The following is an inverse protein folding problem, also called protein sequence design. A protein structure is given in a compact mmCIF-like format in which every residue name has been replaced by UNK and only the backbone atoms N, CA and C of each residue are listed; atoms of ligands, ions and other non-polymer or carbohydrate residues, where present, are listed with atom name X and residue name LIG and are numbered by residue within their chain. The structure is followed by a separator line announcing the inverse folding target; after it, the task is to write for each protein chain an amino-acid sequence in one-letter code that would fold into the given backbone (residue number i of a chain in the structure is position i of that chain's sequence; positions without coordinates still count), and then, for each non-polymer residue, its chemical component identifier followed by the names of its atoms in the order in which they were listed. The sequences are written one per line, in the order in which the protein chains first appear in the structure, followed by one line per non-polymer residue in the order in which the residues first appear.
data_IF_935359562751
#
_entry.id   IF_935359562751
#
_cell.length_a   1.000
_cell.length_b   1.000
_cell.length_c   1.000
_cell.angle_alpha   90.00
_cell.angle_beta   90.00
_cell.angle_gamma   90.00
#
_symmetry.space_group_name_H-M   'P 1'
#
loop_
_entity.id
_entity.type
_entity.pdbx_description
1 polymer ?
#
# COMPACT_ATOMS: atom_id res chain seq x y z
N UNK A 1 -12.68 -11.69 -4.82
CA UNK A 1 -11.89 -12.61 -4.10
C UNK A 1 -9.85 -11.46 -4.47
N UNK A 2 -9.46 -11.49 -3.17
CA UNK A 2 -7.84 -11.07 -3.50
C UNK A 2 -7.04 -12.03 -4.07
N UNK A 3 -6.49 -11.95 -4.86
CA UNK A 3 -5.99 -12.97 -5.17
C UNK A 3 -4.48 -12.82 -5.35
N UNK A 4 -3.44 -14.09 -5.45
CA UNK A 4 -2.31 -14.36 -5.03
C UNK A 4 -1.33 -13.85 -6.19
N UNK A 5 -0.18 -14.27 -6.19
CA UNK A 5 0.86 -13.98 -7.29
C UNK A 5 0.95 -15.23 -7.97
N UNK A 6 0.50 -16.16 -7.98
CA UNK A 6 0.65 -17.45 -8.82
C UNK A 6 0.43 -17.32 -10.39
N UNK A 7 -0.69 -16.48 -10.65
CA UNK A 7 -1.08 -16.08 -11.72
C UNK A 7 -0.45 -15.14 -12.80
N UNK A 8 0.35 -14.22 -12.11
CA UNK A 8 1.45 -13.48 -12.51
C UNK A 8 2.34 -14.33 -13.24
N UNK A 9 3.23 -15.13 -11.57
CA UNK A 9 4.00 -16.19 -12.25
C UNK A 9 4.21 -17.04 -13.55
N UNK A 10 2.97 -17.55 -13.61
CA UNK A 10 2.46 -18.42 -14.43
C UNK A 10 2.53 -17.52 -15.90
N UNK A 11 2.12 -16.00 -15.87
CA UNK A 11 2.41 -15.04 -17.13
C UNK A 11 3.47 -15.00 -17.40
N UNK A 12 4.61 -14.98 -16.87
CA UNK A 12 5.67 -14.73 -17.00
C UNK A 12 6.56 -15.83 -17.60
N UNK A 13 6.08 -16.84 -16.96
CA UNK A 13 7.17 -18.25 -17.69
C UNK A 13 6.62 -18.27 -18.72
N UNK A 14 5.28 -18.01 -19.43
CA UNK A 14 4.47 -17.81 -20.46
C UNK A 14 5.05 -17.14 -21.66
N UNK A 15 6.23 -16.34 -20.62
CA UNK A 15 6.95 -15.13 -21.52
C UNK A 15 5.94 -13.70 -21.78
N UNK A 16 5.60 -13.51 -21.10
CA UNK A 16 4.46 -11.95 -21.00
C UNK A 16 5.42 -11.14 -21.13
N UNK A 17 5.39 -10.09 -21.30
CA UNK A 17 6.24 -8.53 -21.07
C UNK A 17 5.22 -7.48 -20.29
N UNK A 18 4.31 -7.57 -20.61
CA UNK A 18 2.52 -6.92 -19.52
C UNK A 18 1.67 -8.48 -18.94
N UNK A 19 1.42 -8.30 -17.53
CA UNK A 19 0.44 -8.63 -16.87
C UNK A 19 -0.49 -7.74 -16.50
N UNK A 20 -1.82 -8.00 -16.83
CA UNK A 20 -2.94 -7.15 -16.34
C UNK A 20 -3.34 -8.09 -15.18
N UNK A 21 -3.82 -7.71 -14.43
CA UNK A 21 -4.29 -8.60 -13.40
C UNK A 21 -5.46 -7.85 -12.81
N UNK A 22 -6.70 -9.40 -11.83
CA UNK A 22 -7.98 -8.42 -11.54
C UNK A 22 -7.66 -8.27 -9.94
N UNK A 23 -8.37 -7.92 -9.32
CA UNK A 23 -7.68 -7.92 -7.71
C UNK A 23 -6.82 -8.95 -6.81
N UNK A 24 -5.14 -8.77 -7.31
CA UNK A 24 -4.62 -9.13 -6.63
C UNK A 24 -4.24 -8.68 -5.22
N UNK A 25 -3.48 -9.17 -4.31
CA UNK A 25 -3.20 -8.17 -3.13
C UNK A 25 -2.01 -7.61 -3.06
N UNK A 26 -1.84 -6.26 -2.60
CA UNK A 26 -0.55 -5.21 -3.15
C UNK A 26 0.57 -5.67 -3.46
N UNK A 27 1.15 -6.68 -2.16
CA UNK A 27 2.29 -7.80 -2.64
C UNK A 27 2.44 -8.48 -4.05
N UNK A 28 1.19 -9.10 -4.04
CA UNK A 28 1.78 -10.15 -4.79
C UNK A 28 2.23 -9.65 -6.59
N UNK A 29 2.12 -8.33 -6.80
CA UNK A 29 2.85 -7.89 -8.13
C UNK A 29 4.91 -7.65 -7.73
N UNK A 30 4.91 -8.05 -6.54
CA UNK A 30 6.15 -8.35 -6.19
C UNK A 30 6.32 -10.15 -5.77
N UNK A 31 5.21 -10.87 -5.31
CA UNK A 31 5.98 -11.95 -5.05
C UNK A 31 5.42 -12.79 -6.17
N UNK A 32 5.21 -12.33 -7.04
CA UNK A 32 5.05 -12.89 -8.43
C UNK A 32 6.46 -12.88 -9.36
N UNK A 33 6.98 -11.98 -9.80
CA UNK A 33 8.18 -11.56 -10.06
C UNK A 33 9.53 -12.13 -9.77
N UNK A 34 9.52 -12.24 -8.08
CA UNK A 34 10.36 -12.91 -7.65
C UNK A 34 10.48 -13.83 -7.75
N UNK A 35 9.04 -14.81 -7.37
CA UNK A 35 8.93 -16.33 -7.52
C UNK A 35 9.60 -16.62 -8.95
N UNK A 36 8.88 -16.24 -10.23
CA UNK A 36 9.58 -16.10 -11.06
C UNK A 36 11.55 -16.58 -11.50
N UNK A 37 11.55 -15.28 -11.01
CA UNK A 37 12.85 -14.99 -11.21
C UNK A 37 13.99 -15.91 -10.49
N UNK A 38 13.51 -16.52 -9.18
CA UNK A 38 14.11 -17.43 -8.80
C UNK A 38 13.39 -19.19 -8.81
N UNK A 39 12.66 -18.86 -9.30
CA UNK A 39 11.98 -20.48 -9.73
C UNK A 39 11.16 -21.36 -8.54
N UNK A 40 10.68 -19.99 -7.63
CA UNK A 40 9.96 -20.53 -6.23
C UNK A 40 8.86 -21.36 -6.61
N UNK A 41 8.91 -21.84 -5.76
CA UNK A 41 7.43 -23.45 -5.66
C UNK A 41 6.75 -22.57 -4.47
N UNK A 42 5.30 -23.20 -4.55
CA UNK A 42 4.24 -22.71 -3.66
C UNK A 42 4.47 -22.93 -2.30
N UNK A 43 5.76 -23.51 -1.81
CA UNK A 43 5.94 -24.43 -0.08
C UNK A 43 7.49 -23.72 0.30
N UNK A 44 7.86 -22.33 -0.38
CA UNK A 44 9.20 -21.87 -0.08
C UNK A 44 8.76 -20.93 0.18
N UNK A 45 8.09 -21.47 1.77
CA UNK A 45 7.41 -20.19 2.33
C UNK A 45 7.78 -19.32 2.98
N UNK A 46 8.85 -19.24 3.22
CA UNK A 46 9.87 -18.19 3.60
C UNK A 46 11.07 -17.03 3.02
N UNK A 47 10.94 -17.67 1.37
CA UNK A 47 11.12 -16.69 0.45
C UNK A 47 10.19 -16.07 -0.03
N UNK A 48 8.95 -16.36 0.12
CA UNK A 48 7.60 -15.92 -0.20
C UNK A 48 7.24 -14.83 0.78
N UNK A 49 7.40 -15.61 1.61
CA UNK A 49 7.50 -14.31 2.91
C UNK A 49 8.24 -12.87 2.95
N UNK A 50 9.20 -13.66 2.58
CA UNK A 50 10.53 -12.10 2.41
C UNK A 50 9.83 -11.15 1.00
N UNK A 51 9.49 -11.73 0.08
CA UNK A 51 9.03 -10.91 -0.97
C UNK A 51 7.47 -10.32 -0.44
N UNK A 52 6.80 -10.97 0.45
CA UNK A 52 5.94 -10.25 0.56
C UNK A 52 5.91 -9.13 1.35
N UNK A 53 7.00 -9.49 2.73
CA UNK A 53 7.31 -8.01 3.36
C UNK A 53 7.82 -6.79 2.66
N UNK A 54 8.90 -7.43 1.54
CA UNK A 54 9.46 -6.36 0.26
C UNK A 54 8.23 -5.64 -0.61
N UNK A 55 6.82 -6.27 -1.05
CA UNK A 55 6.02 -5.83 -1.85
C UNK A 55 4.94 -4.59 -0.81
N UNK A 56 5.23 -5.43 0.42
CA UNK A 56 4.07 -4.35 1.54
C UNK A 56 5.09 -2.64 2.03
N UNK A 57 6.17 -3.03 2.22
CA UNK A 57 6.92 -2.38 2.07
C UNK A 57 7.09 -1.05 1.01
N UNK A 58 6.69 -1.27 -0.22
CA UNK A 58 7.02 -0.34 -1.11
C UNK A 58 5.49 -0.12 -1.96
N UNK A 59 4.64 -1.21 -1.76
CA UNK A 59 3.09 -0.60 -2.45
C UNK A 59 3.04 1.11 -2.09
N UNK A 60 2.72 1.28 -1.06
CA UNK A 60 2.42 2.84 -0.87
C UNK A 60 3.40 4.21 -1.24
N UNK A 61 4.32 3.65 -2.02
CA UNK A 61 5.62 4.49 -2.31
C UNK A 61 6.12 5.41 -1.49
N UNK A 62 6.16 6.73 -1.57
CA UNK A 62 7.14 7.49 -1.03
C UNK A 62 6.57 7.60 1.08
N UNK A 63 5.63 6.48 1.35
CA UNK A 63 5.71 6.13 2.72
C UNK A 63 7.19 5.41 3.33
N UNK A 64 7.46 4.69 2.67
CA UNK A 64 8.08 4.06 3.51
C UNK A 64 9.68 4.91 3.16
N UNK A 65 9.88 5.75 2.65
CA UNK A 65 11.49 7.09 1.95
C UNK A 65 10.81 8.09 3.33
N UNK A 66 10.02 7.88 4.32
CA UNK A 66 9.86 9.58 5.33
C UNK A 66 8.15 9.32 5.20
N UNK A 67 7.66 9.36 4.05
CA UNK A 67 5.95 9.94 4.15
C UNK A 67 4.97 9.34 5.46
N UNK A 68 5.16 8.48 5.98
CA UNK A 68 4.50 7.36 7.01
C UNK A 68 5.35 7.65 8.41
N UNK A 69 6.43 8.49 8.02
CA UNK A 69 7.77 8.22 9.41
C UNK A 69 7.25 9.35 10.85
N UNK A 70 6.74 9.12 11.86
CA UNK A 70 6.39 10.04 12.95
C UNK A 70 7.37 10.69 13.53
N UNK A 71 9.40 10.45 13.43
CA UNK A 71 9.83 11.44 13.40
C UNK A 71 10.43 12.27 12.15
N UNK A 72 9.49 12.77 11.47
CA UNK A 72 9.68 13.66 10.36
C UNK A 72 10.32 14.71 10.32
N UNK A 73 11.18 14.90 11.34
CA UNK A 73 12.37 16.12 11.38
C UNK A 73 13.41 15.33 11.01
N UNK A 74 13.61 13.56 11.18
CA UNK A 74 15.02 13.53 11.01
C UNK A 74 15.15 13.14 9.51
N UNK A 75 14.16 13.59 8.62
CA UNK A 75 13.83 13.09 7.17
C UNK A 75 14.84 14.82 6.69
N UNK A 76 15.55 14.36 5.78
CA UNK A 76 16.89 15.66 5.57
C UNK A 76 15.41 16.78 5.01
N UNK A 77 14.62 15.78 3.66
CA UNK A 77 13.95 16.81 2.81
C UNK A 77 12.96 15.69 2.41
N UNK A 78 11.74 16.64 2.39
CA UNK A 78 10.15 16.40 1.49
C UNK A 78 9.90 16.95 0.29
N UNK A 79 11.47 17.45 -0.07
CA UNK A 79 10.79 18.13 -1.84
C UNK A 79 11.72 17.08 -2.69
N UNK A 80 10.73 16.50 -3.72
CA UNK A 80 11.19 15.69 -4.50
C UNK A 80 11.29 14.34 -3.89
N UNK A 81 10.74 13.94 -2.60
CA UNK A 81 10.58 12.71 -1.85
C UNK A 81 10.87 11.07 -3.19
N UNK A 82 11.66 10.01 -3.54
CA UNK A 82 12.15 8.96 -3.77
C UNK A 82 11.01 8.46 -3.16
N UNK A 83 10.80 7.53 -4.38
CA UNK A 83 9.98 5.97 -4.03
C UNK A 83 11.14 5.00 -3.18
N UNK A 84 10.60 3.92 -2.42
CA UNK A 84 11.59 2.61 -2.10
C UNK A 84 11.63 1.94 -3.74
N UNK A 85 12.87 1.22 -3.39
CA UNK A 85 13.39 0.49 -4.03
C UNK A 85 13.55 -0.72 -3.80
N UNK A 86 13.16 -1.99 -4.26
CA UNK A 86 13.03 -3.22 -2.93
C UNK A 86 14.24 -4.28 -3.82
N UNK A 87 15.50 -4.75 -3.61
CA UNK A 87 16.15 -5.61 -4.31
C UNK A 87 16.07 -6.51 -3.71
N UNK A 88 15.65 -7.84 -4.00
CA UNK A 88 15.11 -9.30 -3.73
C UNK A 88 15.84 -9.93 -3.71
N UNK A 89 16.82 -10.81 -3.03
CA UNK A 89 17.54 -11.69 -2.97
C UNK A 89 17.24 -13.67 -2.97
N UNK A 90 17.66 -14.65 -3.36
CA UNK A 90 17.26 -15.97 -3.97
C UNK A 90 16.30 -16.74 -2.40
N UNK A 91 17.26 -16.15 -1.10
CA UNK A 91 16.54 -16.19 0.02
C UNK A 91 15.06 -16.06 0.64
N UNK A 92 14.96 -15.06 0.17
CA UNK A 92 13.63 -13.95 0.11
C UNK A 92 14.21 -12.74 0.99
N UNK A 93 15.58 -12.81 1.45
CA UNK A 93 16.44 -11.56 1.91
C UNK A 93 15.86 -10.35 0.81
N UNK A 94 16.12 -9.46 1.75
CA UNK A 94 16.20 -7.82 0.44
C UNK A 94 16.51 -6.62 1.43
N UNK A 95 16.89 -5.96 0.31
CA UNK A 95 17.45 -4.51 0.60
C UNK A 95 16.04 -3.36 0.02
N UNK A 96 15.86 -2.03 1.13
CA UNK A 96 15.35 -1.43 0.29
C UNK A 96 16.45 -0.21 0.56
N UNK A 97 16.07 0.65 -0.69
CA UNK A 97 16.68 1.55 -0.80
C UNK A 97 15.93 2.71 -1.48
N UNK A 98 16.42 4.02 -1.91
CA UNK A 98 15.72 5.03 -2.99
C UNK A 98 16.99 5.31 -4.00
N UNK A 99 16.05 6.20 -5.33
CA UNK A 99 16.69 6.78 -5.99
C UNK A 99 18.44 7.90 -5.47
N UNK A 100 18.92 7.89 -5.82
CA UNK A 100 20.03 9.07 -5.09
C UNK A 100 19.74 10.22 -5.88
N UNK A 101 19.94 11.46 -4.88
CA UNK A 101 19.70 12.95 -5.41
C UNK A 101 18.02 12.88 -5.03
N UNK A 102 17.76 12.25 -4.47
CA UNK A 102 15.72 12.38 -3.88
C UNK A 102 15.82 12.35 -2.78
N UNK A 103 15.02 13.46 -2.10
CA UNK A 103 14.55 13.59 -0.90
C UNK A 103 14.08 12.47 -0.10
N UNK A 104 13.62 12.71 1.33
CA UNK A 104 13.26 11.37 1.59
C UNK A 104 14.34 10.58 2.58
N UNK A 105 14.35 9.99 3.34
CA UNK A 105 15.23 9.11 3.92
C UNK A 105 14.56 7.75 4.30
N UNK A 106 15.20 6.54 3.91
CA UNK A 106 15.80 5.34 3.90
C UNK A 106 16.38 4.34 5.13
N UNK A 107 15.83 4.53 6.21
CA UNK A 107 16.68 3.65 7.51
C UNK A 107 15.31 2.74 7.92
N UNK A 108 16.42 1.84 8.59
CA UNK A 108 15.43 0.88 9.89
C UNK A 108 13.70 1.64 10.79
N UNK A 109 14.10 2.87 10.84
CA UNK A 109 12.76 3.50 11.31
C UNK A 109 11.90 3.60 10.24
N UNK A 110 12.34 4.17 9.14
CA UNK A 110 10.95 4.47 7.88
C UNK A 110 10.39 2.75 7.46
N UNK A 111 11.52 1.99 7.49
CA UNK A 111 10.55 0.90 7.03
C UNK A 111 9.93 -0.13 7.68
N UNK A 112 10.15 0.48 9.15
CA UNK A 112 9.48 -0.07 9.96
C UNK A 112 8.00 0.28 10.47
N UNK A 113 8.19 1.79 10.38
CA UNK A 113 6.82 2.47 10.50
C UNK A 113 6.06 2.14 9.08
N UNK A 114 6.66 1.55 8.00
CA UNK A 114 5.50 1.06 6.92
C UNK A 114 5.38 -0.06 6.99
N UNK A 115 6.16 -0.83 7.68
CA UNK A 115 6.07 -2.95 8.16
C UNK A 115 4.26 -2.89 8.90
N UNK A 116 4.54 -1.36 9.64
CA UNK A 116 3.57 -1.09 10.38
C UNK A 116 2.53 -0.96 9.91
N UNK A 117 2.36 -0.57 8.98
CA UNK A 117 1.05 -0.05 8.34
C UNK A 117 -0.27 -0.95 7.95
N UNK A 118 -1.48 -0.65 8.17
CA UNK A 118 -2.56 -1.72 8.03
C UNK A 118 -2.58 -3.12 8.59
N UNK A 119 -1.47 -3.53 9.21
CA UNK A 119 -1.22 -4.73 9.75
C UNK A 119 -2.42 -4.76 11.18
N UNK A 120 -3.06 -5.88 11.09
CA UNK A 120 -3.53 -6.28 12.34
C UNK A 120 -3.14 -7.01 13.53
N UNK A 121 -2.11 -8.01 13.14
CA UNK A 121 -1.19 -9.07 13.78
C UNK A 121 0.05 -9.39 12.80
N UNK A 122 1.22 -9.77 13.83
CA UNK A 122 2.30 -9.52 13.27
C UNK A 122 2.40 -11.15 12.31
N UNK A 123 1.39 -12.33 12.07
CA UNK A 123 0.78 -12.90 11.23
C UNK A 123 0.02 -12.48 10.01
N UNK A 124 1.00 -12.04 9.21
CA UNK A 124 0.04 -11.21 7.86
C UNK A 124 -0.46 -12.13 6.96
N UNK A 125 -1.41 -11.96 7.21
CA UNK A 125 -2.33 -13.21 6.07
C UNK A 125 -2.42 -12.90 4.48
N UNK A 126 -1.81 -13.30 3.71
CA UNK A 126 -1.95 -13.17 2.26
C UNK A 126 -2.25 -14.45 2.07
N UNK A 127 -2.54 -14.61 0.03
CA UNK A 127 -2.97 -15.88 -0.46
C UNK A 127 -2.40 -16.69 -0.99
N UNK A 128 -0.74 -16.05 -0.68
CA UNK A 128 0.23 -16.90 -1.51
C UNK A 128 1.04 -17.82 -0.03
N UNK A 129 1.13 -16.67 0.76
CA UNK A 129 2.05 -16.99 2.16
C UNK A 129 1.00 -16.56 3.63
N UNK A 130 1.24 -17.03 4.81
CA UNK A 130 1.31 -16.26 6.25
C UNK A 130 2.57 -15.71 6.47
N UNK A 131 3.18 -14.69 6.08
CA UNK A 131 4.70 -13.97 6.77
C UNK A 131 4.27 -13.60 8.28
N UNK A 132 5.24 -13.85 8.88
CA UNK A 132 5.79 -13.91 10.18
C UNK A 132 6.56 -12.65 10.76
N UNK A 133 6.06 -11.22 10.57
CA UNK A 133 6.95 -9.86 10.53
C UNK A 133 6.87 -9.77 11.88
N UNK A 134 7.44 -10.61 12.92
CA UNK A 134 7.57 -10.71 14.21
C UNK A 134 9.04 -11.44 14.46
N UNK A 135 9.70 -12.09 13.07
CA UNK A 135 10.83 -12.85 12.77
C UNK A 135 11.57 -11.51 12.02
N UNK A 136 11.46 -10.62 11.55
CA UNK A 136 12.35 -10.03 10.72
C UNK A 136 13.24 -9.33 11.70
N UNK A 137 14.78 -9.11 10.35
CA UNK A 137 15.51 -8.41 11.13
C UNK A 137 15.94 -7.30 10.36
N UNK A 138 16.14 -6.00 10.63
CA UNK A 138 15.91 -4.68 9.69
C UNK A 138 17.17 -4.04 10.46
N UNK A 139 18.30 -3.84 9.46
CA UNK A 139 19.94 -3.55 9.16
C UNK A 139 20.05 -2.36 8.71
N UNK A 140 20.44 -0.81 9.28
CA UNK A 140 20.67 -0.08 8.72
C UNK A 140 22.10 -0.59 8.28
N UNK A 141 22.38 -0.76 6.59
CA UNK A 141 23.70 -1.40 6.28
C UNK A 141 24.80 0.35 5.68
N UNK A 142 24.14 0.92 5.14
CA UNK A 142 24.64 2.06 4.75
C UNK A 142 23.75 3.44 4.70
N UNK A 143 24.04 4.56 4.44
CA UNK A 143 22.82 5.71 4.29
C UNK A 143 21.92 5.33 3.40
N UNK A 144 20.43 5.68 3.33
CA UNK A 144 19.37 5.42 2.80
C UNK A 144 19.54 3.76 1.94
N UNK A 145 19.76 2.79 2.75
CA UNK A 145 20.23 1.58 2.04
C UNK A 145 20.06 0.58 4.01
N UNK A 146 18.64 -0.45 3.69
CA UNK A 146 18.39 -0.96 4.99
C UNK A 146 18.56 -2.72 4.29
N UNK A 147 18.85 -3.38 5.20
CA UNK A 147 18.98 -5.15 4.70
C UNK A 147 17.86 -5.39 5.49
N UNK A 148 16.74 -6.34 5.29
CA UNK A 148 15.89 -6.76 6.37
C UNK A 148 16.01 -8.55 5.41
N UNK A 149 15.96 -9.66 6.60
CA UNK A 149 16.20 -10.49 6.61
C UNK A 149 15.30 -11.13 7.57
N UNK A 150 15.26 -12.94 7.52
CA UNK A 150 14.70 -13.93 8.57
C UNK A 150 13.48 -14.26 8.47
N UNK A 151 12.48 -13.09 7.48
CA UNK A 151 11.02 -13.48 7.07
C UNK A 151 10.36 -14.84 7.53
N UNK A 152 9.60 -15.35 8.30
CA UNK A 152 9.33 -16.95 8.45
C UNK A 152 7.85 -16.67 7.48
N UNK A 153 7.57 -17.49 6.78
CA UNK A 153 6.50 -18.16 6.45
C UNK A 153 6.09 -19.18 6.58
N UNK A 154 4.67 -18.82 6.36
CA UNK A 154 3.34 -20.31 6.90
C UNK A 154 2.56 -20.79 5.65
N UNK A 155 1.90 -21.64 5.63
CA UNK A 155 1.04 -21.97 4.19
C UNK A 155 0.18 -21.26 4.61
N UNK A 156 -0.54 -20.82 3.51
CA UNK A 156 -1.44 -19.68 3.43
C UNK A 156 -2.78 -20.57 3.69
N UNK A 157 -3.85 -19.73 4.09
CA UNK A 157 -4.87 -20.16 4.27
C UNK A 157 -5.73 -20.51 3.46
N UNK A 158 -6.60 -21.52 3.61
CA UNK A 158 -7.57 -22.40 2.47
C UNK A 158 -9.06 -21.40 2.03
N UNK A 159 -9.23 -20.34 2.39
CA UNK A 159 -9.99 -18.83 2.41
C UNK A 159 -9.42 -18.04 2.10
N UNK A 160 -10.08 -17.33 0.99
CA UNK A 160 -9.93 -15.88 0.04
C UNK A 160 -10.80 -14.68 0.87
N UNK A 161 -9.60 -13.77 1.52
CA UNK A 161 -10.67 -12.34 1.72
C UNK A 161 -11.30 -11.67 0.19
N UNK A 162 -12.43 -11.61 0.97
CA UNK A 162 -13.96 -10.90 -0.62
C UNK A 162 -13.56 -9.17 0.29
N UNK A 163 -13.29 -8.95 -0.46
CA UNK A 163 -13.78 -7.05 -0.70
C UNK A 163 -15.87 -6.82 -0.94
N UNK A 164 -16.43 -6.95 -0.55
CA UNK A 164 -18.53 -6.98 -0.48
C UNK A 164 -18.43 -5.47 -0.35
N UNK A 165 -18.79 -4.99 -1.62
CA UNK A 165 -19.66 -3.68 -1.93
C UNK A 165 -20.82 -3.97 -1.68
N UNK A 166 -21.80 -3.30 -0.87
CA UNK A 166 -23.01 -2.80 -0.93
C UNK A 166 -23.16 -1.39 -1.32
N UNK A 167 -24.54 -1.31 -2.14
CA UNK A 167 -25.23 -0.34 -2.19
C UNK A 167 -25.78 0.41 -1.25
N UNK A 168 -25.08 1.42 -0.86
CA UNK A 168 -25.22 2.38 0.41
C UNK A 168 -25.83 3.54 0.26
N UNK A 169 -25.91 4.29 -0.91
CA UNK A 169 -26.53 5.00 -1.52
C UNK A 169 -25.41 5.99 -1.87
N UNK A 170 -26.03 7.34 -2.02
CA UNK A 170 -24.58 8.74 -2.43
C UNK A 170 -24.54 9.29 -1.53
N UNK A 171 -23.27 9.71 -1.76
CA UNK A 171 -22.81 11.01 -0.74
C UNK A 171 -21.93 12.14 -1.55
N UNK A 172 -22.37 13.22 -1.34
CA UNK A 172 -22.20 14.39 -2.42
C UNK A 172 -21.85 15.18 -1.12
N UNK A 173 -20.19 16.21 -1.59
CA UNK A 173 -20.10 17.08 -0.88
C UNK A 173 -20.10 18.40 -1.99
N UNK A 174 -20.22 19.78 -1.13
CA UNK A 174 -20.11 21.26 -2.19
C UNK A 174 -19.52 21.95 -1.23
N UNK A 175 -18.65 22.64 -1.33
CA UNK A 175 -17.83 24.10 -1.23
C UNK A 175 -18.42 24.99 -1.82
N UNK A 176 -18.60 26.19 -0.99
CA UNK A 176 -18.73 27.41 -2.44
C UNK A 176 -18.37 28.73 -1.33
N UNK A 177 -17.67 29.33 -1.89
CA UNK A 177 -16.67 30.54 -1.27
C UNK A 177 -17.94 32.07 -1.99
N UNK A 178 -18.54 32.37 -0.41
CA UNK A 178 -19.20 33.78 -0.95
C UNK A 178 -18.32 34.84 -0.48
N UNK A 179 -18.36 36.09 -1.32
CA UNK A 179 -17.52 37.06 -1.22
C UNK A 179 -18.60 38.63 -0.83
N UNK A 180 -18.17 39.79 -0.58
CA UNK A 180 -18.71 40.84 -0.51
C UNK A 180 -19.72 40.91 0.29
N UNK A 181 -20.63 41.98 0.25
CA UNK A 181 -21.67 42.15 1.64
C UNK A 181 -23.11 41.71 1.75
N UNK A 182 -23.67 41.21 2.46
CA UNK A 182 -24.82 40.55 2.50
C UNK A 182 -24.56 38.97 2.70
N UNK A 183 -23.38 38.16 2.82
CA UNK A 183 -22.96 36.78 3.18
C UNK A 183 -24.13 36.03 3.59
N UNK A 184 -24.68 36.20 4.66
CA UNK A 184 -26.05 35.36 5.19
C UNK A 184 -26.85 35.60 4.30
N UNK A 185 -27.39 36.75 3.55
CA UNK A 185 -28.53 36.56 2.62
C UNK A 185 -28.11 35.51 1.38
N UNK A 186 -27.01 36.40 0.60
CA UNK A 186 -26.54 35.42 -0.13
C UNK A 186 -26.63 33.58 0.24
N UNK A 187 -25.80 32.99 1.25
CA UNK A 187 -25.62 31.73 1.56
C UNK A 187 -27.41 31.49 1.19
N UNK A 188 -28.19 31.85 1.92
CA UNK A 188 -29.94 31.97 1.92
C UNK A 188 -29.87 31.37 0.28
N UNK A 189 -30.03 32.70 -0.29
CA UNK A 189 -30.61 32.34 -1.23
C UNK A 189 -29.90 31.22 -2.12
N UNK A 190 -27.82 31.14 -2.00
CA UNK A 190 -27.63 30.24 -2.94
C UNK A 190 -28.32 28.73 -2.69
N UNK A 191 -28.12 28.58 -0.93
CA UNK A 191 -28.51 27.19 -0.43
C UNK A 191 -29.81 26.76 -0.67
N UNK A 192 -31.33 28.01 -0.92
CA UNK A 192 -32.17 27.63 -0.73
C UNK A 192 -32.61 27.55 -3.19
N UNK A 193 -31.85 28.00 -3.57
CA UNK A 193 -32.01 27.54 -4.62
C UNK A 193 -31.17 25.95 -5.55
N UNK A 194 -29.84 25.85 -4.39
CA UNK A 194 -29.58 24.46 -4.42
C UNK A 194 -30.35 23.68 -4.41
N UNK A 195 -31.07 23.46 -3.08
CA UNK A 195 -32.05 22.47 -2.88
C UNK A 195 -33.46 22.60 -3.72
N UNK A 196 -33.43 23.62 -4.46
CA UNK A 196 -34.82 23.46 -5.26
C UNK A 196 -34.34 23.01 -6.63
N UNK A 197 -32.92 23.14 -6.87
CA UNK A 197 -32.79 22.06 -7.93
C UNK A 197 -33.00 21.43 -8.13
N UNK A 198 -32.86 20.34 -6.94
CA UNK A 198 -32.62 19.00 -7.13
C UNK A 198 -34.05 18.22 -6.13
N UNK A 199 -34.91 18.98 -6.41
CA UNK A 199 -36.33 18.28 -5.22
C UNK A 199 -36.42 18.84 -4.34
N UNK A 200 -35.15 19.56 -3.48
CA UNK A 200 -35.68 19.50 -2.20
C UNK A 200 -35.22 18.85 -1.04
N UNK A 201 -34.67 19.51 0.30
CA UNK A 201 -33.83 19.19 1.15
C UNK A 201 -34.49 17.51 1.26
N UNK A 202 -35.91 17.27 1.58
CA UNK A 202 -36.78 16.17 1.79
C UNK A 202 -35.86 14.69 1.01
N UNK A 203 -35.33 15.63 -0.24
CA UNK A 203 -34.67 14.15 -1.35
C UNK A 203 -33.17 13.42 -0.51
N UNK A 204 -32.82 14.13 0.69
CA UNK A 204 -31.70 13.21 0.97
C UNK A 204 -31.88 13.09 2.64
N UNK A 205 -31.39 12.17 3.14
CA UNK A 205 -31.38 11.48 4.77
C UNK A 205 -30.30 12.53 4.86
N UNK A 206 -29.62 12.93 5.07
CA UNK A 206 -28.82 13.60 6.45
C UNK A 206 -28.72 15.09 5.20
N UNK A 207 -28.52 16.21 5.77
CA UNK A 207 -27.90 17.56 5.15
C UNK A 207 -27.25 18.09 6.58
N UNK A 208 -25.71 18.40 6.39
CA UNK A 208 -24.86 18.96 7.45
C UNK A 208 -24.37 20.14 6.86
#
# INVERSE_FOLDING_TARGET
AYLGAWGIKEALDNGADIVVCPRVTDAAVVIGPAAWKFNWKRNDYDALAGALAAGHIIECGCQATGGNYAFFKEVPSFDNVGYPIAEILEDGSFYITKHPETGGLVSKGTVTAQLLYEIGSPAYINPDVIAHFDTLKIEDIEKDKVYISGCRGSSPPKDHKVCINLAGGFRNGMEVILTGLDIEKKAKVFTDALFNSVGGKEQFDEVS
#
